data_IF_892852884042
#
_entry.id   IF_892852884042
#
_cell.length_a   1.000
_cell.length_b   1.000
_cell.length_c   1.000
_cell.angle_alpha   90.00
_cell.angle_beta   90.00
_cell.angle_gamma   90.00
#
_symmetry.space_group_name_H-M   'P 1'
#
loop_
_entity.id
_entity.type
_entity.pdbx_description
1 polymer ?
#
# COMPACT_ATOMS: atom_id res chain seq x y z
N UNK A 1 17.40 68.66 -16.63
CA UNK A 1 16.80 68.23 -14.99
C UNK A 1 15.60 67.18 -15.17
N UNK A 2 14.46 67.31 -16.10
CA UNK A 2 13.18 66.49 -16.15
C UNK A 2 13.72 65.01 -16.72
N UNK A 3 14.64 65.08 -17.79
CA UNK A 3 14.94 63.90 -18.39
C UNK A 3 15.62 63.17 -17.43
N UNK A 4 16.70 63.50 -16.17
CA UNK A 4 17.41 62.97 -15.60
C UNK A 4 16.60 62.06 -14.40
N UNK A 5 15.28 62.64 -14.15
CA UNK A 5 14.22 62.17 -13.27
C UNK A 5 14.02 61.04 -13.14
N UNK A 6 13.51 61.22 -15.02
CA UNK A 6 12.72 59.93 -15.31
C UNK A 6 13.37 59.33 -15.51
N UNK A 7 15.07 58.98 -15.96
CA UNK A 7 15.93 57.64 -15.79
C UNK A 7 16.06 57.44 -14.49
N UNK A 8 16.08 57.88 -13.53
CA UNK A 8 16.03 57.61 -12.12
C UNK A 8 14.82 57.11 -11.14
N UNK A 9 13.75 57.53 -12.08
CA UNK A 9 12.65 56.42 -11.50
C UNK A 9 12.44 55.04 -12.21
N UNK A 10 13.28 55.41 -13.67
CA UNK A 10 12.82 54.06 -14.23
C UNK A 10 13.93 52.79 -13.83
N UNK A 11 14.92 53.31 -13.17
CA UNK A 11 16.17 52.49 -12.85
C UNK A 11 15.52 52.06 -11.52
N UNK A 12 15.02 52.95 -10.54
CA UNK A 12 14.51 52.63 -9.21
C UNK A 12 13.39 51.47 -9.20
N UNK A 13 12.50 51.24 -10.47
CA UNK A 13 11.08 50.75 -10.39
C UNK A 13 11.99 49.21 -11.24
N UNK A 14 12.80 49.21 -12.29
CA UNK A 14 13.57 48.40 -12.39
C UNK A 14 14.38 47.53 -11.15
N UNK A 15 14.60 48.21 -10.50
CA UNK A 15 16.18 47.25 -9.57
C UNK A 15 14.67 46.52 -8.45
N UNK A 16 13.46 47.35 -8.17
CA UNK A 16 12.44 46.80 -7.01
C UNK A 16 11.67 45.80 -7.75
N UNK A 17 11.39 45.64 -8.91
CA UNK A 17 10.89 44.18 -9.72
C UNK A 17 11.93 43.59 -10.01
N UNK A 18 12.96 43.65 -9.86
CA UNK A 18 13.87 42.58 -9.85
C UNK A 18 14.33 41.90 -8.34
N UNK A 19 14.06 42.48 -7.05
CA UNK A 19 14.22 42.14 -6.13
C UNK A 19 12.76 41.28 -5.77
N UNK A 20 11.63 41.11 -7.02
CA UNK A 20 10.37 40.97 -6.50
C UNK A 20 10.51 39.48 -7.08
N UNK A 21 11.12 39.11 -7.79
CA UNK A 21 11.63 38.09 -8.88
C UNK A 21 12.51 36.81 -8.02
N UNK A 22 13.19 37.59 -7.22
CA UNK A 22 14.17 36.85 -6.12
C UNK A 22 13.56 36.10 -4.94
N UNK A 23 12.09 36.43 -4.99
CA UNK A 23 11.45 36.03 -3.56
C UNK A 23 10.89 34.55 -3.42
N UNK A 24 10.48 33.87 -4.46
CA UNK A 24 10.00 32.54 -4.34
C UNK A 24 10.75 31.70 -4.52
N UNK A 25 12.35 31.46 -4.37
CA UNK A 25 12.86 30.09 -3.73
C UNK A 25 11.84 29.62 -2.64
N UNK A 26 10.69 28.83 -2.85
CA UNK A 26 10.65 27.56 -1.72
C UNK A 26 12.22 26.77 -1.28
N UNK A 27 12.68 27.48 -0.31
CA UNK A 27 13.47 26.71 0.53
C UNK A 27 12.47 25.36 0.96
N UNK A 28 12.75 24.18 0.47
CA UNK A 28 12.00 22.82 0.46
C UNK A 28 13.14 22.65 2.28
N UNK A 29 12.22 22.43 3.35
CA UNK A 29 12.96 22.39 4.72
C UNK A 29 12.97 20.71 4.27
N UNK A 30 13.91 20.29 4.56
CA UNK A 30 14.40 19.06 4.65
C UNK A 30 13.46 18.05 5.72
N UNK A 31 12.36 16.86 4.64
CA UNK A 31 11.22 16.58 5.33
C UNK A 31 11.74 16.14 6.58
N UNK A 32 11.35 16.46 7.58
CA UNK A 32 12.03 15.62 9.12
C UNK A 32 11.22 14.85 8.86
N UNK A 33 12.23 13.49 9.04
CA UNK A 33 12.08 12.15 9.70
C UNK A 33 11.32 12.16 10.94
N UNK A 34 9.69 11.73 9.97
CA UNK A 34 8.29 11.30 10.78
C UNK A 34 8.97 9.84 11.46
N UNK A 35 8.96 9.54 12.81
CA UNK A 35 9.47 8.74 13.56
C UNK A 35 7.82 7.93 14.06
N UNK A 36 7.75 6.99 14.12
CA UNK A 36 6.90 6.44 14.87
C UNK A 36 7.30 5.56 16.02
N UNK A 37 7.05 5.69 17.41
CA UNK A 37 7.81 4.37 17.88
C UNK A 37 6.38 3.50 18.57
N UNK A 38 6.68 2.30 18.29
CA UNK A 38 5.34 1.53 18.89
C UNK A 38 5.90 0.12 19.79
N UNK A 39 5.30 -0.16 20.42
CA UNK A 39 5.73 -1.34 21.39
C UNK A 39 4.51 -2.07 21.60
N UNK A 40 4.98 -3.52 21.11
CA UNK A 40 4.70 -4.76 20.84
C UNK A 40 4.56 -5.59 21.74
N UNK A 41 4.09 -6.79 22.66
CA UNK A 41 4.16 -7.03 23.74
C UNK A 41 4.15 -8.77 23.10
N UNK A 42 5.40 -9.37 23.70
CA UNK A 42 5.78 -10.62 23.63
C UNK A 42 6.79 -10.76 22.38
N UNK A 43 7.72 -11.81 22.40
CA UNK A 43 8.84 -12.14 21.49
C UNK A 43 8.42 -11.73 20.02
N UNK A 44 8.76 -11.19 19.14
CA UNK A 44 8.96 -11.33 17.80
C UNK A 44 9.13 -12.75 17.09
N UNK A 45 8.17 -13.84 16.85
CA UNK A 45 9.06 -15.15 16.18
C UNK A 45 9.49 -15.23 15.14
N UNK A 46 8.38 -14.61 14.36
CA UNK A 46 8.76 -13.99 12.80
C UNK A 46 7.96 -12.83 12.07
N UNK A 47 8.58 -12.41 11.10
CA UNK A 47 8.13 -11.28 10.22
C UNK A 47 7.49 -11.71 9.26
N UNK A 48 7.18 -13.05 8.52
CA UNK A 48 6.81 -13.87 7.40
C UNK A 48 5.44 -14.00 7.47
N UNK A 49 4.25 -13.19 6.81
CA UNK A 49 3.11 -12.80 7.14
C UNK A 49 2.81 -14.58 7.33
N UNK A 50 2.83 -15.29 6.13
CA UNK A 50 2.48 -16.68 6.46
C UNK A 50 2.58 -17.61 7.28
N UNK A 51 3.67 -17.38 8.12
CA UNK A 51 3.66 -18.19 9.22
C UNK A 51 3.57 -18.05 10.70
N UNK A 52 2.97 -16.61 10.65
CA UNK A 52 2.54 -16.00 11.29
C UNK A 52 1.33 -16.16 12.39
N UNK A 53 1.33 -16.13 13.86
CA UNK A 53 0.32 -17.30 14.81
C UNK A 53 0.14 -16.38 16.02
N UNK A 54 0.89 -15.60 15.97
CA UNK A 54 0.77 -14.47 17.14
C UNK A 54 0.15 -12.79 16.42
N UNK A 55 -0.31 -12.29 17.50
CA UNK A 55 -1.59 -11.47 17.33
C UNK A 55 -0.71 -9.90 17.98
N UNK A 56 0.04 -10.15 18.62
CA UNK A 56 1.45 -8.66 18.96
C UNK A 56 2.21 -8.80 17.55
N UNK A 57 2.32 -9.62 16.88
CA UNK A 57 3.12 -9.83 15.51
C UNK A 57 2.24 -9.53 14.33
N UNK A 58 1.21 -9.72 14.27
CA UNK A 58 0.33 -9.61 13.97
C UNK A 58 -0.13 -8.13 13.60
N UNK A 59 -0.47 -7.65 14.85
CA UNK A 59 -0.28 -5.91 14.78
C UNK A 59 1.08 -5.38 14.27
N UNK A 60 2.37 -5.34 14.00
CA UNK A 60 3.33 -5.25 13.43
C UNK A 60 3.29 -5.33 11.86
N UNK A 61 2.68 -6.69 11.68
CA UNK A 61 2.66 -6.66 10.57
C UNK A 61 2.03 -6.04 9.55
N UNK A 62 0.83 -5.77 10.03
CA UNK A 62 -0.29 -5.24 9.41
C UNK A 62 0.37 -3.42 9.27
N UNK A 63 1.30 -2.92 10.13
CA UNK A 63 1.90 -1.79 9.81
C UNK A 63 3.00 -1.92 8.78
N UNK A 64 3.61 -2.81 8.55
CA UNK A 64 4.77 -3.56 7.19
C UNK A 64 4.16 -3.68 6.47
N UNK A 65 2.89 -4.43 5.98
CA UNK A 65 2.53 -5.02 5.42
C UNK A 65 0.99 -4.25 4.19
N UNK A 66 0.22 -4.28 3.16
CA UNK A 66 -1.04 -3.78 3.06
C UNK A 66 -1.63 -5.16 2.41
N UNK A 67 -2.82 -5.03 2.65
CA UNK A 67 -3.35 -5.96 1.46
C UNK A 67 -4.20 -5.42 0.36
N UNK A 68 -4.69 -6.17 -0.35
CA UNK A 68 -5.62 -5.43 -1.72
C UNK A 68 -6.83 -5.07 -0.83
N UNK A 69 -7.19 -5.10 0.13
CA UNK A 69 -8.63 -4.26 1.19
C UNK A 69 -7.89 -3.82 2.69
N UNK A 70 -8.65 -3.40 3.18
CA UNK A 70 -8.26 -3.33 4.62
C UNK A 70 -9.23 -3.23 5.07
N UNK A 71 -9.67 -3.60 6.60
CA UNK A 71 -10.57 -2.80 7.56
C UNK A 71 -10.36 -2.21 8.33
N UNK A 72 -11.86 -1.43 8.45
CA UNK A 72 -11.90 -0.30 8.80
C UNK A 72 -13.12 -0.22 9.57
N UNK A 73 -12.87 0.57 11.23
CA UNK A 73 -14.56 0.75 11.51
C UNK A 73 -15.06 2.21 10.57
N UNK A 74 -16.31 2.02 10.81
CA UNK A 74 -16.84 2.85 10.13
C UNK A 74 -17.52 4.19 10.85
N UNK A 75 -16.99 4.35 12.09
CA UNK A 75 -17.26 5.19 12.96
C UNK A 75 -18.61 4.95 13.62
N UNK A 76 -19.30 3.86 13.53
CA UNK A 76 -20.43 3.09 14.35
C UNK A 76 -20.33 1.84 14.83
N UNK A 77 -19.11 1.52 14.66
CA UNK A 77 -18.21 0.14 15.74
C UNK A 77 -18.80 -0.70 14.54
N UNK A 78 -19.01 -0.61 13.18
CA UNK A 78 -19.01 -1.94 12.32
C UNK A 78 -17.52 -1.75 11.52
N UNK A 79 -17.16 -2.83 11.39
CA UNK A 79 -15.92 -3.25 10.32
C UNK A 79 -16.44 -3.52 8.65
N UNK A 80 -15.85 -2.37 8.05
CA UNK A 80 -15.68 -2.55 6.71
C UNK A 80 -14.83 -2.66 6.29
N UNK A 81 -15.20 -3.05 5.19
CA UNK A 81 -13.62 -3.46 4.06
C UNK A 81 -13.76 -1.97 3.04
N UNK A 82 -12.46 -1.31 2.96
CA UNK A 82 -11.69 -0.21 2.41
C UNK A 82 -11.02 -0.41 1.03
N UNK A 83 -10.54 0.22 0.36
CA UNK A 83 -9.93 0.52 -0.31
C UNK A 83 -8.27 -0.05 0.30
N UNK A 84 -7.57 -0.83 -0.11
CA UNK A 84 -5.95 -1.09 0.36
C UNK A 84 -5.01 -0.59 -0.86
N UNK A 85 -3.97 -1.87 -1.37
CA UNK A 85 -3.04 -1.58 -2.38
C UNK A 85 -4.55 -1.80 -3.72
N UNK A 86 -5.61 -2.41 -3.94
CA UNK A 86 -6.52 -2.15 -4.65
C UNK A 86 -6.90 -0.39 -4.39
N UNK A 87 -7.35 -0.16 -5.59
CA UNK A 87 -8.15 1.23 -5.72
C UNK A 87 -9.59 0.95 -5.73
N UNK A 88 -9.89 -0.38 -6.14
CA UNK A 88 -11.66 -0.64 -6.55
C UNK A 88 -11.59 -1.86 -6.72
N UNK A 89 -12.44 -3.18 -6.60
CA UNK A 89 -12.99 -3.87 -6.89
C UNK A 89 -14.13 -4.24 -7.62
N UNK A 90 -14.98 -5.09 -8.80
CA UNK A 90 -15.50 -5.56 -8.80
C UNK A 90 -16.12 -6.92 -8.81
N UNK A 91 -17.03 -7.35 -8.11
CA UNK A 91 -17.54 -8.98 -7.94
C UNK A 91 -18.81 -9.20 -8.67
N UNK A 92 -18.40 -9.98 -9.40
CA UNK A 92 -19.39 -10.82 -10.56
C UNK A 92 -20.33 -12.14 -9.51
N UNK A 93 -21.13 -12.24 -9.82
CA UNK A 93 -21.93 -13.58 -9.15
C UNK A 93 -21.85 -14.70 -10.88
N UNK A 94 -21.36 -15.96 -10.55
CA UNK A 94 -21.28 -16.82 -11.95
C UNK A 94 -22.56 -17.81 -11.42
N UNK A 95 -22.95 -18.27 -12.66
CA UNK A 95 -24.04 -19.54 -13.18
C UNK A 95 -23.86 -20.73 -11.93
N UNK A 96 -22.62 -20.93 -11.62
CA UNK A 96 -22.17 -22.08 -10.25
C UNK A 96 -22.65 -21.87 -9.39
N UNK A 97 -22.65 -20.33 -8.89
CA UNK A 97 -22.97 -20.09 -7.78
C UNK A 97 -21.51 -19.63 -7.21
N UNK A 98 -20.42 -19.45 -8.11
CA UNK A 98 -18.96 -19.00 -7.23
C UNK A 98 -19.26 -17.36 -7.75
N UNK A 99 -18.39 -16.55 -7.06
CA UNK A 99 -17.94 -15.13 -7.39
C UNK A 99 -16.73 -14.95 -7.34
N UNK A 100 -16.70 -13.77 -8.30
CA UNK A 100 -15.25 -13.57 -9.06
C UNK A 100 -15.14 -11.99 -8.84
N UNK A 101 -14.08 -12.34 -8.27
CA UNK A 101 -13.24 -10.83 -8.08
C UNK A 101 -12.37 -10.17 -8.38
N UNK A 102 -12.28 -8.89 -9.18
CA UNK A 102 -11.62 -8.23 -9.95
C UNK A 102 -11.10 -7.51 -9.02
N UNK A 103 -9.77 -6.88 -9.33
CA UNK A 103 -9.49 -5.91 -8.49
C UNK A 103 -8.68 -5.15 -9.34
N UNK A 104 -8.53 -3.66 -9.61
CA UNK A 104 -7.64 -3.00 -10.15
C UNK A 104 -6.64 -2.07 -8.99
N UNK A 105 -5.31 -2.44 -8.83
CA UNK A 105 -4.09 -2.11 -8.14
C UNK A 105 -4.40 -0.75 -8.26
N UNK A 106 -3.77 -0.17 -7.63
CA UNK A 106 -2.95 1.52 -7.74
C UNK A 106 -1.78 1.87 -8.25
N UNK A 107 -1.94 2.14 -9.35
CA UNK A 107 -0.63 2.54 -10.07
C UNK A 107 0.98 2.61 -9.67
N UNK A 108 0.25 4.03 -8.40
CA UNK A 108 1.43 4.28 -7.26
C UNK A 108 1.91 3.34 -6.44
N UNK A 109 1.70 2.08 -6.61
CA UNK A 109 1.72 1.38 -5.20
C UNK A 109 3.25 0.87 -5.51
N UNK A 110 4.10 0.58 -4.41
CA UNK A 110 5.50 0.59 -4.59
C UNK A 110 5.82 -0.41 -3.32
N UNK A 111 7.10 -1.49 -3.78
CA UNK A 111 7.99 -1.96 -2.09
C UNK A 111 8.86 -0.95 -2.01
N UNK A 112 9.15 -1.36 -0.55
CA UNK A 112 9.98 -0.37 -0.21
C UNK A 112 11.65 -0.21 -0.69
N UNK A 113 11.97 -0.38 -1.30
CA UNK A 113 12.82 -0.56 -2.50
C UNK A 113 12.61 0.08 -3.63
N UNK A 114 11.31 0.59 -3.58
CA UNK A 114 10.70 1.36 -4.98
C UNK A 114 10.40 0.44 -6.24
N UNK A 115 10.56 -0.39 -6.20
CA UNK A 115 10.06 -1.27 -7.27
C UNK A 115 8.26 -1.36 -6.76
N UNK A 116 7.42 -1.35 -8.36
CA UNK A 116 6.16 -1.57 -8.39
C UNK A 116 5.28 -2.78 -7.82
N UNK A 117 4.74 -2.91 -7.57
CA UNK A 117 3.99 -3.70 -6.58
C UNK A 117 2.27 -4.19 -7.61
N UNK A 118 2.67 -5.41 -7.80
CA UNK A 118 2.33 -6.51 -9.45
C UNK A 118 1.06 -7.41 -9.06
N UNK A 119 0.05 -7.32 -9.88
CA UNK A 119 -1.03 -8.52 -9.38
C UNK A 119 -0.09 -9.97 -9.15
N UNK A 120 1.07 -9.74 -9.92
CA UNK A 120 2.25 -11.32 -9.45
C UNK A 120 2.44 -11.64 -8.27
N UNK A 121 2.91 -10.36 -7.26
CA UNK A 121 3.14 -10.50 -6.28
C UNK A 121 1.84 -11.16 -4.93
N UNK A 122 0.72 -10.72 -5.46
CA UNK A 122 -0.59 -11.19 -4.54
C UNK A 122 -0.80 -12.95 -5.19
N UNK A 123 -1.02 -13.07 -6.38
CA UNK A 123 -0.72 -14.39 -6.58
C UNK A 123 0.64 -15.40 -6.37
N UNK A 124 1.96 -14.59 -6.15
CA UNK A 124 3.11 -15.78 -5.48
C UNK A 124 2.75 -15.73 -3.81
N UNK A 125 1.86 -14.36 -3.42
CA UNK A 125 2.01 -14.69 -1.29
C UNK A 125 0.65 -16.03 -1.37
N UNK A 126 -0.48 -16.11 -2.09
CA UNK A 126 -1.19 -16.53 -2.19
C UNK A 126 -1.10 -17.97 -2.55
N UNK A 127 -0.75 -18.57 -3.42
CA UNK A 127 0.28 -19.79 -3.99
C UNK A 127 0.85 -19.97 -2.73
N UNK A 128 2.21 -19.23 -2.48
CA UNK A 128 2.89 -19.97 -1.16
C UNK A 128 2.23 -20.01 0.31
N UNK A 129 1.17 -19.25 0.61
CA UNK A 129 0.02 -19.57 1.66
C UNK A 129 0.04 -21.08 1.56
N UNK A 130 -1.03 -21.36 0.17
CA UNK A 130 -1.78 -22.51 0.07
C UNK A 130 -0.49 -23.91 -0.23
N UNK A 131 0.51 -23.41 -0.08
CA UNK A 131 1.61 -24.63 -0.72
C UNK A 131 2.10 -25.53 0.20
N UNK A 132 1.44 -26.63 0.22
CA UNK A 132 1.78 -27.64 0.94
C UNK A 132 3.37 -28.18 1.69
N UNK A 133 4.15 -27.48 0.92
CA UNK A 133 5.49 -26.95 0.96
C UNK A 133 6.15 -26.45 1.89
N UNK A 134 5.02 -25.63 1.96
CA UNK A 134 5.11 -23.97 2.87
C UNK A 134 5.20 -24.47 4.35
N UNK A 135 3.69 -25.62 4.45
CA UNK A 135 3.58 -25.96 5.92
C UNK A 135 2.98 -24.62 6.74
N UNK A 136 2.16 -23.65 5.81
CA UNK A 136 1.68 -22.21 6.52
C UNK A 136 0.50 -22.80 7.72
N UNK A 137 0.58 -22.78 8.99
CA UNK A 137 -0.60 -22.73 9.54
C UNK A 137 -1.84 -21.93 8.85
N UNK A 138 -1.94 -20.88 8.18
CA UNK A 138 -2.31 -19.98 8.15
C UNK A 138 -3.17 -20.35 6.52
N UNK A 139 -2.66 -21.52 6.29
CA UNK A 139 -3.37 -21.92 4.54
C UNK A 139 -4.90 -22.06 4.37
N UNK A 140 -5.47 -22.40 5.79
CA UNK A 140 -6.86 -22.54 5.66
C UNK A 140 -7.61 -21.24 5.04
N UNK A 141 -6.79 -19.92 5.18
CA UNK A 141 -7.40 -18.70 5.53
C UNK A 141 -7.95 -18.43 3.48
N UNK A 142 -7.67 -19.26 2.80
CA UNK A 142 -7.94 -18.96 1.58
C UNK A 142 -8.70 -20.23 1.07
N UNK A 143 -9.35 -21.33 2.35
CA UNK A 143 -9.75 -22.50 1.54
C UNK A 143 -11.32 -22.11 0.69
N UNK A 144 -11.80 -20.89 0.76
CA UNK A 144 -12.83 -20.44 0.27
C UNK A 144 -12.26 -19.97 -1.41
N UNK A 145 -11.38 -20.33 -1.71
CA UNK A 145 -10.97 -20.13 -3.20
C UNK A 145 -10.74 -21.01 -3.80
N UNK A 146 -10.95 -20.92 -5.34
CA UNK A 146 -11.24 -21.93 -6.28
C UNK A 146 -9.66 -22.84 -6.32
N UNK A 147 -9.77 -23.64 -6.59
CA UNK A 147 -8.37 -25.00 -6.52
C UNK A 147 -7.53 -24.76 -5.54
N UNK A 148 -8.35 -24.30 -3.86
CA UNK A 148 -7.65 -24.76 -2.61
C UNK A 148 -7.07 -25.87 -2.39
N UNK A 149 -8.02 -26.61 -2.71
CA UNK A 149 -8.47 -28.50 -2.26
C UNK A 149 -7.09 -28.53 -3.60
N UNK A 150 -7.19 -28.78 -4.68
CA UNK A 150 -6.65 -29.60 -5.53
C UNK A 150 -5.07 -28.63 -5.21
N UNK A 151 -4.84 -27.74 -5.17
CA UNK A 151 -3.28 -26.92 -4.78
C UNK A 151 -2.81 -28.54 -3.11
N UNK A 152 -3.93 -28.10 -2.20
CA UNK A 152 -3.57 -28.88 -0.73
C UNK A 152 -3.22 -30.32 -1.59
N UNK A 153 -3.83 -31.01 -2.15
CA UNK A 153 -3.75 -31.82 -3.20
C UNK A 153 -2.47 -32.92 -3.48
N UNK A 154 -2.80 -31.65 -4.71
CA UNK A 154 -1.42 -32.11 -5.64
C UNK A 154 -0.18 -31.38 -4.88
N UNK A 155 -0.01 -30.21 -4.64
CA UNK A 155 1.07 -29.10 -4.72
C UNK A 155 1.22 -28.49 -6.08
N UNK A 156 0.43 -28.65 -6.71
CA UNK A 156 0.39 -28.02 -8.13
C UNK A 156 -0.43 -26.60 -7.66
N UNK A 157 0.38 -25.23 -7.63
CA UNK A 157 0.13 -24.20 -7.28
C UNK A 157 -0.71 -23.20 -8.46
N UNK A 158 -0.75 -23.83 -9.57
CA UNK A 158 -1.50 -22.81 -10.75
C UNK A 158 -2.60 -23.62 -10.82
N UNK A 159 -3.34 -24.32 -9.83
CA UNK A 159 -4.76 -24.95 -9.41
C UNK A 159 -5.24 -23.75 -8.76
N UNK A 160 -4.47 -22.85 -8.23
CA UNK A 160 -5.11 -21.92 -7.41
C UNK A 160 -5.88 -20.84 -8.51
N UNK A 161 -7.33 -20.40 -8.31
CA UNK A 161 -8.13 -19.42 -9.12
C UNK A 161 -8.26 -18.03 -8.66
#
# INVERSE_FOLDING_TARGET
MKMLRRSVCLLLCAALFLTLLAGCGKQEEPAEDFVVSAAVCGPLETLDPTMNTDVGTESLLSTLFEGLMRMRDDGAGKAVAVAGIAKEYIEEKNYDDTVTYTFTLRSAARWSDGERVTAEDFVYAWQRLVDPATASPNASLLSMVAGYDEVRETGDKTKLQ
#
